data_IF_137856415660
#
_entry.id   IF_137856415660
#
_cell.length_a   1.000
_cell.length_b   1.000
_cell.length_c   1.000
_cell.angle_alpha   90.00
_cell.angle_beta   90.00
_cell.angle_gamma   90.00
#
_symmetry.space_group_name_H-M   'P 1'
#
loop_
_entity.id
_entity.type
_entity.pdbx_description
1 polymer ?
#
# COMPACT_ATOMS: atom_id res chain seq x y z
N UNK A 1 45.03 40.01 87.77
CA UNK A 1 43.62 39.62 87.15
C UNK A 1 42.81 38.92 89.01
N UNK A 2 41.67 39.54 88.95
CA UNK A 2 41.09 39.10 90.05
C UNK A 2 40.35 38.09 89.74
N UNK A 3 40.07 37.13 90.76
CA UNK A 3 39.64 35.73 90.73
C UNK A 3 37.97 36.05 90.51
N UNK A 4 37.22 36.96 90.44
CA UNK A 4 35.84 37.00 89.72
C UNK A 4 36.38 37.00 88.09
N UNK A 5 37.05 37.91 87.38
CA UNK A 5 37.33 37.37 86.13
C UNK A 5 37.36 36.26 85.04
N UNK A 6 38.01 35.18 86.37
CA UNK A 6 38.50 34.46 86.09
C UNK A 6 36.90 33.50 86.72
N UNK A 7 36.35 33.36 87.27
CA UNK A 7 34.85 32.81 87.19
C UNK A 7 34.13 33.37 86.15
N UNK A 8 33.84 34.61 85.89
CA UNK A 8 33.46 35.36 84.77
C UNK A 8 33.69 34.19 83.62
N UNK A 9 35.02 34.29 82.98
CA UNK A 9 34.77 33.65 82.25
C UNK A 9 35.13 32.43 81.44
N UNK A 10 34.97 31.34 82.92
CA UNK A 10 34.47 30.28 82.95
C UNK A 10 33.48 29.85 82.69
N UNK A 11 32.61 30.82 83.06
CA UNK A 11 31.21 30.90 82.87
C UNK A 11 30.51 31.23 81.35
N UNK A 12 31.42 32.10 80.63
CA UNK A 12 31.07 32.56 79.39
C UNK A 12 31.86 31.31 78.34
N UNK A 13 32.98 31.10 78.84
CA UNK A 13 33.74 29.20 78.31
C UNK A 13 32.34 28.56 78.32
N UNK A 14 31.74 27.95 79.20
CA UNK A 14 30.61 27.11 79.25
C UNK A 14 29.25 27.62 78.39
N UNK A 15 29.18 28.54 78.22
CA UNK A 15 28.58 29.18 77.64
C UNK A 15 28.39 28.90 76.06
N UNK A 16 29.36 29.16 75.68
CA UNK A 16 29.86 29.05 74.52
C UNK A 16 30.30 27.61 74.05
N UNK A 17 30.63 26.74 74.72
CA UNK A 17 30.67 25.30 74.48
C UNK A 17 29.45 24.95 74.71
N UNK A 18 28.12 24.61 75.40
CA UNK A 18 26.92 24.79 75.21
C UNK A 18 26.10 25.18 73.89
N UNK A 19 26.23 26.66 73.29
CA UNK A 19 26.18 26.67 72.39
C UNK A 19 26.70 26.03 70.99
N UNK A 20 28.28 26.39 71.10
CA UNK A 20 28.90 25.02 69.85
C UNK A 20 28.05 24.25 69.60
N UNK A 21 27.61 22.80 71.21
CA UNK A 21 27.19 21.65 70.83
C UNK A 21 25.80 22.17 70.29
N UNK A 22 24.71 22.81 70.41
CA UNK A 22 23.62 23.14 70.13
C UNK A 22 23.36 22.97 68.69
N UNK A 23 24.34 24.09 68.20
CA UNK A 23 24.94 24.45 66.48
C UNK A 23 25.09 23.46 65.77
N UNK A 24 25.95 22.52 66.63
CA UNK A 24 26.89 21.18 66.07
C UNK A 24 25.20 20.24 65.58
N UNK A 25 24.66 20.15 66.35
CA UNK A 25 23.53 18.92 66.20
C UNK A 25 22.45 19.90 65.60
N UNK A 26 22.11 20.66 65.13
CA UNK A 26 21.32 21.77 64.54
C UNK A 26 21.90 21.25 62.78
N UNK A 27 23.20 21.61 62.83
CA UNK A 27 23.92 21.52 61.55
C UNK A 27 23.59 20.22 60.77
N UNK A 28 24.11 19.11 62.00
CA UNK A 28 23.74 17.49 61.42
C UNK A 28 22.48 16.74 61.28
N UNK A 29 21.49 17.76 62.20
CA UNK A 29 19.89 17.54 61.37
C UNK A 29 19.47 18.29 59.83
N UNK A 30 20.11 19.39 60.11
CA UNK A 30 19.39 20.04 58.79
C UNK A 30 20.49 19.14 57.64
N UNK A 31 21.74 18.76 57.68
CA UNK A 31 22.63 18.07 56.73
C UNK A 31 22.11 16.73 56.44
N UNK A 32 21.27 16.07 57.62
CA UNK A 32 20.80 15.08 56.85
C UNK A 32 19.25 15.19 56.79
N UNK A 33 18.47 16.22 56.89
CA UNK A 33 17.33 16.82 55.88
C UNK A 33 17.47 16.75 54.65
N UNK A 34 18.49 17.52 54.35
CA UNK A 34 19.17 17.97 53.13
C UNK A 34 19.48 17.18 52.33
N UNK A 35 20.06 15.94 52.95
CA UNK A 35 20.71 15.02 52.05
C UNK A 35 19.35 13.85 51.45
N UNK A 36 18.47 13.82 52.74
CA UNK A 36 17.23 12.55 52.86
C UNK A 36 16.30 12.96 51.64
N UNK A 37 16.09 14.54 51.75
CA UNK A 37 15.50 15.04 50.89
C UNK A 37 15.99 15.71 48.95
N UNK A 38 17.43 15.26 49.47
CA UNK A 38 18.18 15.06 47.35
C UNK A 38 18.06 14.01 46.98
N UNK A 39 17.89 13.07 48.06
CA UNK A 39 18.16 11.32 47.64
C UNK A 39 16.47 10.95 47.05
N UNK A 40 14.89 11.44 48.07
CA UNK A 40 14.09 11.45 48.08
C UNK A 40 13.68 12.17 46.14
N UNK A 41 14.06 13.39 46.02
CA UNK A 41 14.06 13.89 44.77
C UNK A 41 14.73 13.14 43.50
N UNK A 42 15.68 12.70 43.97
CA UNK A 42 16.56 12.14 43.20
C UNK A 42 15.63 10.60 42.26
N UNK A 43 15.52 9.99 43.50
CA UNK A 43 14.16 8.78 43.26
C UNK A 43 13.37 8.75 42.66
N UNK A 44 12.68 9.67 43.19
CA UNK A 44 11.55 10.32 41.64
C UNK A 44 11.50 11.08 40.71
N UNK A 45 12.60 11.54 40.46
CA UNK A 45 12.96 11.83 39.06
C UNK A 45 13.52 10.23 38.15
N UNK A 46 14.00 9.48 38.97
CA UNK A 46 14.14 8.08 37.92
C UNK A 46 12.95 7.58 37.75
N UNK A 47 12.36 7.44 39.03
CA UNK A 47 10.72 6.62 38.94
C UNK A 47 9.94 7.65 37.78
N UNK A 48 9.72 8.54 37.88
CA UNK A 48 8.72 9.43 36.63
C UNK A 48 9.60 9.40 35.49
N UNK A 49 10.46 10.03 35.02
CA UNK A 49 11.01 10.30 33.94
C UNK A 49 11.90 9.36 33.06
N UNK A 50 12.46 8.11 34.31
CA UNK A 50 13.11 7.31 33.68
C UNK A 50 12.12 5.99 33.59
N UNK A 51 11.01 6.18 34.07
CA UNK A 51 9.94 5.07 33.04
C UNK A 51 9.55 5.72 31.59
N UNK A 52 9.16 7.02 31.60
CA UNK A 52 8.26 7.56 30.43
C UNK A 52 9.99 7.70 29.24
N UNK A 53 10.84 7.60 29.96
CA UNK A 53 11.65 7.55 28.54
C UNK A 53 11.72 6.10 28.13
N UNK A 54 11.69 5.11 29.07
CA UNK A 54 12.18 4.07 28.55
C UNK A 54 10.40 3.33 27.85
N UNK A 55 9.44 3.73 27.91
CA UNK A 55 8.20 4.05 27.32
C UNK A 55 8.40 4.35 26.36
N UNK A 56 8.64 5.27 25.89
CA UNK A 56 8.72 6.33 24.58
C UNK A 56 10.11 5.25 23.93
N UNK A 57 10.52 5.14 24.10
CA UNK A 57 11.98 4.37 23.33
C UNK A 57 11.39 2.99 22.96
N UNK A 58 10.97 2.28 23.51
CA UNK A 58 9.94 1.51 22.91
C UNK A 58 8.93 1.32 22.09
N UNK A 59 7.95 2.29 22.31
CA UNK A 59 6.80 2.98 21.21
C UNK A 59 7.71 3.34 20.46
N UNK A 60 8.70 4.00 20.30
CA UNK A 60 9.67 4.62 19.05
C UNK A 60 10.37 2.91 18.35
N UNK A 61 10.76 2.39 18.80
CA UNK A 61 10.92 0.83 18.55
C UNK A 61 9.80 -0.14 17.75
N UNK A 62 8.74 0.32 18.72
CA UNK A 62 7.67 -0.55 17.76
C UNK A 62 6.93 0.52 16.61
N UNK A 63 7.18 1.60 16.42
CA UNK A 63 6.98 2.40 15.36
C UNK A 63 7.71 2.39 14.07
N UNK A 64 8.96 2.75 14.21
CA UNK A 64 9.73 2.29 13.59
C UNK A 64 9.98 0.46 12.51
N UNK A 65 9.36 -0.22 13.54
CA UNK A 65 9.21 -1.70 13.00
C UNK A 65 7.86 -2.00 12.07
N UNK A 66 6.97 -0.97 12.67
CA UNK A 66 5.64 -0.86 11.94
C UNK A 66 5.91 -0.14 10.97
N UNK A 67 6.76 0.92 10.90
CA UNK A 67 6.95 1.88 9.41
C UNK A 67 7.47 0.80 8.29
N UNK A 68 8.90 0.00 8.48
CA UNK A 68 9.75 -0.60 7.79
C UNK A 68 8.80 -1.75 7.01
N UNK A 69 7.79 -2.64 7.75
CA UNK A 69 6.88 -3.07 7.31
C UNK A 69 6.05 -2.78 6.22
N UNK A 70 5.83 -1.76 6.61
CA UNK A 70 4.72 -0.94 5.84
C UNK A 70 5.30 -0.05 4.66
N UNK A 71 6.89 0.24 4.51
CA UNK A 71 7.45 0.45 3.77
C UNK A 71 7.57 -1.26 2.17
N UNK A 72 7.76 -1.83 3.13
CA UNK A 72 8.17 -3.13 2.02
C UNK A 72 6.68 -3.48 0.95
N UNK A 73 5.45 -3.48 2.41
CA UNK A 73 4.34 -3.99 1.89
C UNK A 73 4.20 -2.72 0.42
N UNK A 74 4.39 -1.33 0.64
CA UNK A 74 4.13 -0.68 -0.79
C UNK A 74 5.18 -0.81 -1.72
N UNK A 75 6.29 -1.21 -1.68
CA UNK A 75 7.14 -1.62 -2.81
C UNK A 75 7.04 -3.02 -3.07
N UNK A 76 6.23 -4.03 -2.33
CA UNK A 76 5.82 -5.41 -3.43
C UNK A 76 4.46 -4.87 -4.18
N UNK A 77 3.58 -4.05 -3.79
CA UNK A 77 2.46 -3.53 -4.36
C UNK A 77 2.26 -2.46 -5.88
N UNK A 78 3.78 -1.86 -5.98
CA UNK A 78 4.12 -1.21 -6.63
C UNK A 78 5.00 -2.10 -8.22
N UNK A 79 5.96 -3.07 -7.04
CA UNK A 79 6.17 -3.75 -8.39
C UNK A 79 4.87 -4.68 -8.95
N UNK A 80 4.31 -5.17 -7.94
CA UNK A 80 2.80 -6.03 -9.24
C UNK A 80 2.06 -5.20 -9.81
N UNK A 81 1.90 -3.87 -9.25
CA UNK A 81 1.16 -3.22 -10.30
C UNK A 81 1.93 -3.07 -11.59
N UNK A 82 3.18 -2.46 -11.56
CA UNK A 82 4.13 -2.53 -12.95
C UNK A 82 4.13 -3.47 -13.60
N UNK A 83 4.56 -4.49 -13.22
CA UNK A 83 3.81 -6.23 -14.09
C UNK A 83 3.15 -6.35 -14.56
N UNK A 84 2.21 -6.09 -13.81
CA UNK A 84 0.01 -6.13 -14.30
C UNK A 84 0.39 -5.18 -15.47
N UNK A 85 0.28 -4.30 -15.24
CA UNK A 85 0.24 -2.60 -16.18
C UNK A 85 1.06 -3.42 -17.56
N UNK A 86 2.44 -3.74 -17.22
CA UNK A 86 3.16 -4.29 -18.29
C UNK A 86 2.38 -5.67 -19.23
N UNK A 87 1.94 -6.86 -18.33
CA UNK A 87 0.99 -7.45 -18.93
C UNK A 87 -0.40 -7.31 -19.74
N UNK A 88 -1.26 -6.22 -18.40
CA UNK A 88 -2.31 -6.05 -19.79
C UNK A 88 -2.08 -5.14 -21.09
N UNK A 89 -1.32 -4.21 -20.92
CA UNK A 89 -0.69 -3.97 -21.86
C UNK A 89 -0.03 -4.75 -23.50
N UNK A 90 0.36 -5.63 -22.83
CA UNK A 90 0.71 -6.40 -24.07
C UNK A 90 -0.06 -7.30 -24.31
N UNK A 91 -1.22 -8.18 -23.58
CA UNK A 91 -2.85 -8.33 -23.74
C UNK A 91 -3.63 -7.81 -25.16
N UNK A 92 -4.02 -6.21 -24.43
CA UNK A 92 -4.88 -5.08 -25.45
C UNK A 92 -4.16 -5.37 -26.76
N UNK A 93 -2.56 -5.30 -26.91
CA UNK A 93 -2.00 -5.20 -28.08
C UNK A 93 -2.34 -6.36 -29.12
N UNK A 94 -2.22 -7.45 -28.22
CA UNK A 94 -2.57 -8.81 -28.93
C UNK A 94 -4.03 -9.04 -29.00
N UNK A 95 -4.92 -8.60 -28.46
CA UNK A 95 -6.17 -8.33 -28.65
C UNK A 95 -6.68 -7.88 -29.78
N UNK A 96 -6.40 -6.18 -29.87
CA UNK A 96 -6.25 -5.34 -30.92
C UNK A 96 -5.81 -6.30 -32.20
N UNK A 97 -4.61 -6.51 -32.98
CA UNK A 97 -4.35 -7.19 -34.10
C UNK A 97 -5.06 -8.43 -34.29
N UNK A 98 -5.50 -9.29 -33.01
CA UNK A 98 -6.09 -10.53 -33.26
C UNK A 98 -7.41 -9.85 -33.79
N UNK A 99 -8.07 -9.19 -33.31
CA UNK A 99 -9.77 -8.52 -33.61
C UNK A 99 -9.31 -8.31 -35.13
N UNK A 100 -8.04 -7.07 -36.01
CA UNK A 100 -8.25 -6.55 -36.85
C UNK A 100 -7.77 -7.99 -37.83
N UNK A 101 -7.35 -8.91 -37.56
CA UNK A 101 -7.02 -9.71 -38.63
C UNK A 101 -8.34 -10.32 -38.80
N UNK A 102 -9.04 -10.99 -37.92
CA UNK A 102 -10.69 -11.83 -37.87
C UNK A 102 -11.27 -10.62 -38.41
N UNK A 103 -11.56 -9.35 -38.55
CA UNK A 103 -12.14 -8.64 -39.19
C UNK A 103 -12.00 -8.34 -40.89
N UNK A 104 -10.64 -8.40 -41.13
CA UNK A 104 -10.12 -8.88 -42.70
C UNK A 104 -10.25 -10.36 -43.12
N UNK A 105 -10.01 -11.40 -42.83
CA UNK A 105 -10.30 -12.17 -43.04
C UNK A 105 -12.04 -12.43 -43.54
N UNK A 106 -12.96 -12.09 -42.47
CA UNK A 106 -14.27 -12.27 -42.60
C UNK A 106 -14.90 -11.35 -43.86
N UNK A 107 -14.28 -9.64 -43.86
CA UNK A 107 -14.57 -9.02 -45.08
C UNK A 107 -14.18 -9.75 -46.46
N UNK A 108 -12.88 -10.48 -46.33
CA UNK A 108 -12.38 -11.15 -47.77
C UNK A 108 -13.36 -12.50 -47.99
N UNK A 109 -13.82 -13.27 -46.65
CA UNK A 109 -14.50 -14.49 -47.26
C UNK A 109 -16.09 -13.96 -47.60
N UNK A 110 -16.66 -12.94 -47.22
CA UNK A 110 -18.07 -12.23 -47.46
C UNK A 110 -17.83 -11.78 -49.01
N UNK A 111 -16.55 -11.51 -49.50
CA UNK A 111 -16.86 -11.04 -51.16
C UNK A 111 -16.18 -12.16 -51.83
N UNK A 112 -15.59 -13.19 -51.00
CA UNK A 112 -15.64 -15.02 -52.00
C UNK A 112 -17.06 -15.50 -52.33
N UNK A 113 -17.54 -15.09 -51.07
CA UNK A 113 -18.56 -15.63 -51.09
C UNK A 113 -20.05 -15.36 -52.50
N UNK A 114 -19.67 -13.88 -51.99
CA UNK A 114 -20.72 -12.77 -53.23
C UNK A 114 -20.07 -13.19 -54.85
N UNK A 115 -18.99 -13.31 -55.14
CA UNK A 115 -19.06 -13.76 -56.09
C UNK A 115 -19.20 -15.19 -56.59
N UNK A 116 -19.00 -16.48 -55.30
CA UNK A 116 -19.26 -17.47 -55.82
C UNK A 116 -20.79 -17.49 -56.30
N UNK A 117 -21.96 -17.22 -54.95
CA UNK A 117 -23.30 -17.06 -55.51
C UNK A 117 -23.58 -16.12 -56.89
N UNK A 118 -22.79 -15.26 -56.94
CA UNK A 118 -23.51 -13.89 -58.32
C UNK A 118 -22.69 -15.25 -59.76
N UNK A 119 -21.81 -16.17 -59.71
CA UNK A 119 -21.28 -17.26 -60.75
C UNK A 119 -22.41 -18.21 -60.60
N UNK A 120 -23.19 -18.68 -59.53
CA UNK A 120 -23.63 -19.67 -59.56
C UNK A 120 -25.32 -19.06 -60.02
N UNK A 121 -25.77 -18.17 -59.78
CA UNK A 121 -27.23 -17.48 -59.95
C UNK A 121 -26.79 -17.19 -61.81
N UNK A 122 -25.46 -16.71 -61.90
CA UNK A 122 -25.52 -16.60 -63.63
C UNK A 122 -25.65 -17.93 -64.41
N UNK A 123 -25.14 -18.90 -63.90
CA UNK A 123 -25.14 -20.20 -64.28
C UNK A 123 -26.61 -20.76 -64.85
N UNK A 124 -27.66 -20.89 -63.12
CA UNK A 124 -28.79 -21.09 -63.12
C UNK A 124 -29.68 -20.37 -63.92
N UNK A 125 -29.33 -19.09 -64.41
CA UNK A 125 -30.38 -17.98 -64.96
C UNK A 125 -29.59 -18.89 -66.66
N UNK A 126 -29.03 -18.95 -66.94
CA UNK A 126 -28.29 -20.12 -67.99
C UNK A 126 -28.76 -21.22 -68.66
N UNK A 127 -29.29 -21.72 -67.24
CA UNK A 127 -29.96 -23.18 -67.47
C UNK A 127 -31.09 -23.38 -67.47
N UNK A 128 -31.81 -22.42 -66.90
CA UNK A 128 -33.18 -22.12 -66.86
C UNK A 128 -33.35 -21.32 -68.59
N UNK A 129 -33.33 -20.55 -68.91
CA UNK A 129 -32.96 -20.14 -70.38
C UNK A 129 -32.91 -21.40 -71.19
N UNK A 130 -31.79 -22.15 -71.17
CA UNK A 130 -31.85 -23.21 -71.96
C UNK A 130 -33.17 -24.50 -71.82
N UNK A 131 -33.46 -25.02 -70.67
CA UNK A 131 -34.94 -25.78 -70.79
C UNK A 131 -36.06 -24.54 -70.62
N UNK A 132 -35.96 -23.56 -71.01
CA UNK A 132 -37.04 -22.62 -71.72
C UNK A 132 -37.27 -22.95 -73.17
N UNK A 133 -36.19 -22.71 -73.93
CA UNK A 133 -35.76 -23.27 -75.37
C UNK A 133 -36.52 -24.58 -75.51
N UNK A 134 -35.88 -25.59 -74.66
CA UNK A 134 -36.52 -26.73 -74.91
C UNK A 134 -37.80 -27.49 -74.75
N UNK A 135 -38.28 -26.74 -73.91
CA UNK A 135 -39.90 -26.70 -73.20
C UNK A 135 -40.46 -26.27 -74.79
N UNK A 136 -40.48 -25.47 -75.50
CA UNK A 136 -40.69 -24.26 -76.37
C UNK A 136 -41.02 -25.07 -77.56
N UNK A 137 -40.16 -25.84 -77.89
CA UNK A 137 -39.31 -26.38 -78.98
C UNK A 137 -40.11 -28.04 -79.00
N UNK A 138 -40.38 -28.92 -77.88
CA UNK A 138 -41.11 -29.79 -77.45
C UNK A 138 -43.07 -29.79 -77.85
N UNK A 139 -43.15 -28.40 -77.04
CA UNK A 139 -44.55 -27.73 -77.20
C UNK A 139 -44.98 -27.67 -78.88
N UNK A 140 -44.05 -26.70 -79.30
CA UNK A 140 -44.49 -27.18 -81.22
C UNK A 140 -44.10 -28.30 -81.44
N UNK A 141 -43.11 -29.52 -81.16
CA UNK A 141 -43.64 -30.86 -82.14
C UNK A 141 -44.69 -31.51 -81.43
N UNK A 142 -45.04 -31.28 -79.88
CA UNK A 142 -46.48 -31.75 -79.61
C UNK A 142 -47.47 -31.51 -80.60
N UNK A 143 -47.44 -29.50 -80.41
CA UNK A 143 -48.66 -29.28 -81.45
C UNK A 143 -48.62 -29.76 -83.09
N UNK A 144 -47.70 -30.20 -83.76
CA UNK A 144 -47.78 -30.75 -85.08
C UNK A 144 -47.96 -32.02 -85.06
N UNK A 145 -48.06 -32.80 -83.94
CA UNK A 145 -47.88 -34.38 -84.26
C UNK A 145 -49.21 -34.28 -83.98
N UNK A 146 -50.18 -33.41 -82.95
CA UNK A 146 -51.21 -33.38 -82.86
C UNK A 146 -52.33 -33.35 -84.34
N UNK A 147 -51.67 -32.54 -85.38
CA UNK A 147 -52.79 -31.94 -86.54
C UNK A 147 -52.15 -33.01 -87.58
N UNK A 148 -51.20 -34.23 -87.55
CA UNK A 148 -51.30 -34.55 -88.35
C UNK A 148 -52.22 -36.20 -88.25
#
# INVERSE_FOLDING_TARGET
MSQENIENFKTEIKKIEDKIAELTAEYETKREEAANSGKSKLEQIESEHGKKVKALESELTAKKETLDKAIDALNKAKEEFNTTKGAHKLALKEYESARKSQIKENESNEKNILKELKSLIKEQKNNIKALEKQIKAEEKAIAKANQA
#
